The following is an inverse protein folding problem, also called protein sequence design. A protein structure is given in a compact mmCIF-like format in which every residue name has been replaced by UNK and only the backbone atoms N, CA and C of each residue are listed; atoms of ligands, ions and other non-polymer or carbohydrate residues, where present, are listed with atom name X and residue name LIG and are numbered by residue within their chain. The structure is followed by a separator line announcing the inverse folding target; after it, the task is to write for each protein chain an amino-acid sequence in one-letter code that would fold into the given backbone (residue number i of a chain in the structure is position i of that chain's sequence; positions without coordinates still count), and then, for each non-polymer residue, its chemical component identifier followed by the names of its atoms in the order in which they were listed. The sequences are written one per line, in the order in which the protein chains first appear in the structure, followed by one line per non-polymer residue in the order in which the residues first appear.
data_IF_167172024083
#
_entry.id   IF_167172024083
#
_cell.length_a   1.000
_cell.length_b   1.000
_cell.length_c   1.000
_cell.angle_alpha   90.00
_cell.angle_beta   90.00
_cell.angle_gamma   90.00
#
_symmetry.space_group_name_H-M   'P 1'
#
loop_
_entity.id
_entity.type
_entity.pdbx_description
1 polymer ?
#
# COMPACT_ATOMS: atom_id res chain seq x y z
N UNK A 1 1.33 -15.32 22.06
CA UNK A 1 0.96 -13.69 21.73
C UNK A 1 1.29 -13.37 20.56
N UNK A 2 1.07 -13.38 19.37
CA UNK A 2 1.62 -12.58 18.29
C UNK A 2 1.40 -10.84 18.38
N UNK A 3 2.40 -10.31 18.71
CA UNK A 3 2.32 -8.91 18.73
C UNK A 3 2.17 -8.13 16.96
N UNK A 4 1.33 -7.75 17.03
CA UNK A 4 0.45 -6.69 16.38
C UNK A 4 1.46 -5.39 16.07
N UNK A 5 2.41 -5.07 15.05
CA UNK A 5 3.09 -3.72 15.26
C UNK A 5 2.27 -2.51 14.29
N UNK A 6 1.47 -2.11 14.55
CA UNK A 6 0.46 -1.35 13.92
C UNK A 6 1.14 -0.70 12.80
N UNK A 7 0.90 -0.22 11.57
CA UNK A 7 1.73 0.27 10.34
C UNK A 7 1.84 1.37 10.91
N UNK A 8 1.69 2.54 12.01
CA UNK A 8 1.56 3.78 11.96
C UNK A 8 2.89 3.83 12.86
N UNK A 9 3.38 2.98 13.75
CA UNK A 9 4.49 3.07 14.55
C UNK A 9 6.37 3.39 13.53
N UNK A 10 6.97 4.32 13.94
CA UNK A 10 8.07 4.23 13.80
C UNK A 10 9.52 3.68 14.09
N UNK A 11 8.95 2.40 14.75
CA UNK A 11 9.52 1.88 15.18
C UNK A 11 10.19 0.47 14.65
N UNK A 12 10.52 0.88 12.74
CA UNK A 12 10.66 0.16 11.41
C UNK A 12 12.07 0.40 11.38
N UNK A 13 12.98 0.93 12.22
CA UNK A 13 14.14 1.54 11.50
C UNK A 13 15.44 0.25 12.00
N UNK A 14 14.88 -0.94 12.46
CA UNK A 14 15.65 -1.92 12.87
C UNK A 14 16.04 -3.12 11.79
N UNK A 15 15.93 -3.09 10.38
CA UNK A 15 16.46 -4.21 9.77
C UNK A 15 16.81 -4.02 8.67
N UNK A 16 17.89 -5.02 8.35
CA UNK A 16 19.17 -4.96 6.95
C UNK A 16 18.23 -5.94 6.06
N UNK A 17 18.65 -5.57 4.68
CA UNK A 17 20.65 -5.51 3.88
C UNK A 17 19.85 -4.91 2.68
N UNK A 18 18.88 -4.38 1.93
CA UNK A 18 18.90 -3.65 0.91
C UNK A 18 18.16 -2.03 0.71
N UNK A 19 19.21 -1.60 0.88
CA UNK A 19 18.57 0.18 1.48
C UNK A 19 17.98 0.68 2.59
N UNK A 20 19.53 0.68 3.11
CA UNK A 20 19.51 1.16 4.63
C UNK A 20 19.14 2.75 5.36
N UNK A 21 18.43 3.44 4.45
CA UNK A 21 17.35 4.62 4.80
C UNK A 21 15.84 4.78 4.12
N UNK A 22 15.20 4.83 5.27
CA UNK A 22 13.75 4.72 4.51
C UNK A 22 13.79 6.12 4.88
N UNK A 23 13.52 7.35 3.54
CA UNK A 23 13.30 8.87 3.51
C UNK A 23 11.76 8.75 4.66
N UNK A 24 12.29 9.58 5.91
CA UNK A 24 11.07 9.51 6.57
C UNK A 24 9.91 10.97 5.89
N UNK A 25 8.89 10.20 6.10
CA UNK A 25 7.45 10.58 5.21
C UNK A 25 6.98 11.34 5.93
N UNK A 26 6.62 12.81 5.21
CA UNK A 26 5.85 14.00 5.89
C UNK A 26 4.60 13.27 6.13
N UNK A 27 3.70 13.78 6.77
CA UNK A 27 2.67 13.62 7.49
C UNK A 27 1.39 13.95 6.25
N UNK A 28 1.46 14.65 5.44
CA UNK A 28 0.67 14.71 4.39
C UNK A 28 1.16 13.59 3.47
N UNK A 29 2.12 13.10 3.10
CA UNK A 29 2.82 12.07 2.51
C UNK A 29 1.87 10.82 2.91
N UNK A 30 2.36 10.90 4.07
CA UNK A 30 1.56 9.52 4.58
C UNK A 30 -0.12 9.45 4.59
N UNK A 31 -0.57 10.82 4.74
CA UNK A 31 -2.39 11.05 4.60
C UNK A 31 -2.78 10.58 3.10
N UNK A 32 -1.56 11.07 2.22
CA UNK A 32 -1.49 10.67 0.19
C UNK A 32 -1.47 9.27 0.59
N UNK A 33 -0.20 8.58 1.31
CA UNK A 33 -0.65 7.52 0.80
C UNK A 33 -1.33 6.04 1.92
N UNK A 34 -2.16 6.49 2.37
CA UNK A 34 -3.22 5.95 3.06
C UNK A 34 -4.49 5.92 2.12
N UNK A 35 -4.46 6.93 1.66
CA UNK A 35 -5.53 7.41 1.01
C UNK A 35 -5.54 7.04 -0.29
N UNK A 36 -4.09 6.41 -0.79
CA UNK A 36 -4.07 5.58 -2.46
C UNK A 36 -4.43 4.39 -1.82
N UNK A 37 -4.19 3.44 -0.75
CA UNK A 37 -4.64 2.40 -0.68
C UNK A 37 -6.16 2.06 -0.12
N UNK A 38 -6.66 2.85 0.71
CA UNK A 38 -7.85 3.01 0.87
C UNK A 38 -9.03 3.55 -0.30
N UNK A 39 -8.71 3.95 -1.73
CA UNK A 39 -9.23 3.94 -2.73
C UNK A 39 -8.91 2.49 -3.42
N UNK A 40 -7.29 1.84 -3.13
CA UNK A 40 -7.70 0.49 -4.12
C UNK A 40 -8.18 -0.46 -3.32
N UNK A 41 -8.51 -0.21 -1.98
CA UNK A 41 -9.26 -1.40 -1.39
C UNK A 41 -10.95 -1.08 -1.06
N UNK A 42 -11.44 -0.60 -1.59
CA UNK A 42 -12.82 0.12 -1.81
C UNK A 42 -13.20 -0.53 -3.33
N UNK A 43 -12.19 -0.22 -4.19
CA UNK A 43 -12.24 -0.35 -5.81
C UNK A 43 -12.43 -1.99 -5.89
N UNK A 44 -11.57 -2.60 -5.03
CA UNK A 44 -11.42 -4.32 -4.94
C UNK A 44 -12.43 -5.09 -4.26
N UNK A 45 -13.06 -4.22 -3.05
CA UNK A 45 -14.23 -4.61 -2.43
C UNK A 45 -15.46 -4.11 -3.28
N UNK A 46 -15.61 -3.13 -3.74
CA UNK A 46 -16.80 -3.46 -4.79
C UNK A 46 -16.98 -4.33 -5.88
N UNK A 47 -15.90 -4.98 -7.13
CA UNK A 47 -16.15 -5.62 -7.67
C UNK A 47 -15.31 -7.19 -6.98
N UNK A 48 -15.49 -7.31 -5.84
CA UNK A 48 -14.88 -8.71 -5.02
C UNK A 48 -16.44 -9.99 -5.62
N UNK A 49 -17.26 -9.78 -5.55
CA UNK A 49 -18.43 -10.97 -6.01
C UNK A 49 -18.11 -11.30 -7.37
N UNK A 50 -17.38 -10.82 -8.01
CA UNK A 50 -17.47 -10.63 -9.78
C UNK A 50 -16.54 -11.43 -10.66
N UNK A 51 -16.40 -12.69 -10.83
CA UNK A 51 -16.28 -13.41 -11.51
C UNK A 51 -16.27 -13.03 -13.05
N UNK A 52 -14.75 -13.86 -13.84
CA UNK A 52 -14.23 -13.39 -15.36
C UNK A 52 -13.44 -12.79 -15.50
N UNK A 53 -12.85 -12.86 -16.60
CA UNK A 53 -11.26 -12.29 -17.35
C UNK A 53 -11.12 -11.04 -17.02
N UNK A 54 -12.10 -10.27 -17.31
CA UNK A 54 -12.43 -8.62 -17.25
C UNK A 54 -11.95 -8.36 -15.51
N UNK A 55 -13.06 -8.76 -14.88
CA UNK A 55 -11.89 -8.56 -13.50
C UNK A 55 -11.23 -9.25 -13.09
N UNK A 56 -10.55 -10.25 -13.34
CA UNK A 56 -9.12 -11.04 -13.10
C UNK A 56 -7.93 -9.61 -13.54
N UNK A 57 -8.25 -9.06 -14.52
CA UNK A 57 -7.13 -8.18 -15.31
C UNK A 57 -7.28 -6.91 -14.40
N UNK A 58 -8.67 -6.50 -14.31
CA UNK A 58 -9.52 -5.20 -13.45
C UNK A 58 -8.21 -5.24 -11.84
N UNK A 59 -8.63 -6.23 -11.22
CA UNK A 59 -7.89 -6.78 -10.05
C UNK A 59 -6.70 -6.30 -9.79
N UNK A 60 -5.72 -7.46 -11.03
CA UNK A 60 -4.51 -7.13 -11.12
C UNK A 60 -3.61 -6.12 -11.24
N UNK A 61 -4.28 -4.82 -12.15
CA UNK A 61 -4.18 -3.55 -12.73
C UNK A 61 -4.17 -2.58 -11.52
N UNK A 62 -5.27 -2.63 -10.53
CA UNK A 62 -5.34 -1.80 -9.78
C UNK A 62 -4.57 -2.17 -8.67
N UNK A 63 -4.32 -3.74 -8.10
CA UNK A 63 -3.01 -3.78 -7.25
C UNK A 63 -1.66 -2.88 -7.84
N UNK A 64 -1.76 -3.60 -8.84
CA UNK A 64 -0.50 -2.52 -9.86
C UNK A 64 -0.41 -1.31 -9.62
N UNK A 65 -1.31 -0.72 -10.01
CA UNK A 65 -1.52 0.99 -9.88
C UNK A 65 -1.43 1.22 -8.50
N UNK A 66 -1.79 0.74 -7.35
CA UNK A 66 -1.75 1.14 -6.20
C UNK A 66 -0.33 1.12 -5.80
N UNK A 67 0.19 -0.23 -6.07
CA UNK A 67 2.11 -0.25 -5.13
C UNK A 67 2.68 0.80 -6.25
N UNK A 68 2.66 0.83 -7.44
CA UNK A 68 3.23 2.31 -8.08
C UNK A 68 3.34 3.45 -8.04
N UNK A 69 1.68 3.83 -7.31
CA UNK A 69 1.75 5.30 -7.02
C UNK A 69 2.39 5.38 -5.56
N UNK A 70 2.30 4.53 -4.70
CA UNK A 70 2.06 4.16 -3.65
C UNK A 70 4.40 4.07 -3.47
N UNK A 71 4.67 3.51 -4.31
CA UNK A 71 6.47 3.61 -4.85
C UNK A 71 6.93 5.09 -5.21
N UNK A 72 6.27 5.50 -5.92
CA UNK A 72 6.27 7.28 -6.50
C UNK A 72 6.17 8.12 -5.73
N UNK A 73 5.26 7.98 -4.58
CA UNK A 73 4.87 8.78 -3.00
C UNK A 73 6.21 8.75 -1.93
N UNK A 74 6.58 7.24 -2.24
CA UNK A 74 7.82 7.12 -0.91
C UNK A 74 9.23 6.94 -1.61
N UNK A 75 9.32 7.33 -2.57
CA UNK A 75 10.58 7.64 -3.40
C UNK A 75 11.65 8.41 -2.56
#
# INVERSE_FOLDING_TARGET
MSCHIPSTDDARVANSPVRHSYRTLSDAEKHRMSAIKDMGDAFLGEISGDQGREFSIARTKMEEAVMWAVKGLTR
#
